data_IF_006048704358
#
_entry.id   IF_006048704358
#
_cell.length_a   1.000
_cell.length_b   1.000
_cell.length_c   1.000
_cell.angle_alpha   90.00
_cell.angle_beta   90.00
_cell.angle_gamma   90.00
#
_symmetry.space_group_name_H-M   'P 1'
#
loop_
_entity.id
_entity.type
_entity.pdbx_description
1 polymer ?
#
# COMPACT_ATOMS: atom_id res chain seq x y z
N UNK A 1 8.29 0.04 5.73
CA UNK A 1 8.54 -1.43 6.28
C UNK A 1 7.83 -1.70 7.82
N UNK A 2 6.91 -2.87 7.71
CA UNK A 2 6.33 -3.33 8.84
C UNK A 2 6.83 -3.46 9.86
N UNK A 3 7.12 -3.05 11.03
CA UNK A 3 7.80 -3.30 12.50
C UNK A 3 7.24 -5.10 12.80
N UNK A 4 8.40 -5.97 13.13
CA UNK A 4 7.99 -6.71 13.53
C UNK A 4 7.09 -6.39 14.90
N UNK A 5 6.04 -7.59 15.25
CA UNK A 5 5.37 -7.11 16.36
C UNK A 5 4.86 -8.29 16.81
N UNK A 6 4.23 -8.65 17.85
CA UNK A 6 3.47 -9.82 17.98
C UNK A 6 2.04 -9.79 18.53
N UNK A 7 1.08 -11.00 18.34
CA UNK A 7 -0.02 -10.37 18.61
C UNK A 7 -0.54 -11.78 19.52
N UNK A 8 -1.35 -11.34 20.15
CA UNK A 8 -1.96 -12.38 21.10
C UNK A 8 -3.11 -13.77 20.53
N UNK A 9 -3.43 -14.79 20.67
CA UNK A 9 -4.43 -15.51 20.20
C UNK A 9 -5.78 -14.58 20.63
N UNK A 10 -6.97 -14.52 19.82
CA UNK A 10 -7.85 -13.93 20.04
C UNK A 10 -7.62 -12.14 20.08
N UNK A 11 -6.81 -11.57 20.07
CA UNK A 11 -6.44 -10.34 20.32
C UNK A 11 -6.46 -9.29 18.89
N UNK A 12 -6.81 -8.02 18.70
CA UNK A 12 -6.79 -7.25 17.43
C UNK A 12 -5.56 -6.16 17.91
N UNK A 13 -5.02 -5.78 16.64
CA UNK A 13 -4.13 -4.22 16.90
C UNK A 13 -4.45 -4.23 15.31
N UNK A 14 -4.25 -2.17 15.13
CA UNK A 14 -4.08 -1.44 14.57
C UNK A 14 -3.01 -1.53 13.67
N UNK A 15 -2.19 -1.75 12.35
CA UNK A 15 -0.57 -1.69 12.16
C UNK A 15 -0.82 -0.20 11.24
N UNK A 16 -0.12 0.55 11.70
CA UNK A 16 0.20 1.45 10.47
C UNK A 16 0.98 1.69 10.41
N UNK A 17 1.25 1.69 8.53
CA UNK A 17 2.97 1.52 7.79
C UNK A 17 2.89 2.78 6.45
N UNK A 18 3.90 3.04 6.04
CA UNK A 18 4.00 3.34 5.02
C UNK A 18 4.36 2.42 3.55
N UNK A 19 3.83 2.61 2.66
CA UNK A 19 4.32 2.33 1.36
C UNK A 19 4.93 3.63 0.69
N UNK A 20 5.82 2.77 0.32
CA UNK A 20 6.81 3.68 -0.39
C UNK A 20 7.11 3.32 -1.95
N UNK A 21 6.70 3.93 -3.20
CA UNK A 21 6.85 3.75 -4.22
C UNK A 21 8.39 4.45 -4.80
N UNK A 22 9.15 3.84 -4.94
CA UNK A 22 10.72 4.32 -5.70
C UNK A 22 10.90 4.33 -7.30
N UNK A 23 11.02 5.17 -7.92
CA UNK A 23 11.01 5.11 -9.43
C UNK A 23 9.60 4.61 -10.15
N UNK A 24 8.43 4.52 -9.63
CA UNK A 24 7.30 3.84 -10.34
C UNK A 24 6.99 4.38 -11.37
N UNK A 25 7.46 3.80 -13.17
CA UNK A 25 7.06 4.23 -14.02
C UNK A 25 5.40 4.39 -14.39
N UNK A 26 5.51 5.50 -15.11
CA UNK A 26 4.01 5.49 -15.54
C UNK A 26 3.91 5.23 -16.76
N UNK A 27 3.66 4.54 -17.96
CA UNK A 27 3.77 4.26 -18.99
C UNK A 27 2.51 5.28 -19.48
N UNK A 28 3.14 6.29 -20.49
CA UNK A 28 2.06 7.10 -20.77
C UNK A 28 1.57 8.50 -20.05
N UNK A 29 1.76 8.37 -18.90
CA UNK A 29 1.91 9.01 -17.71
C UNK A 29 2.71 10.09 -17.49
N UNK A 30 4.14 10.12 -17.57
CA UNK A 30 4.96 11.00 -17.82
C UNK A 30 4.69 12.26 -18.28
N UNK A 31 4.81 12.49 -19.61
CA UNK A 31 4.00 13.92 -19.96
C UNK A 31 3.38 14.49 -19.47
N UNK A 32 2.28 14.15 -18.57
CA UNK A 32 1.42 15.00 -17.79
C UNK A 32 1.61 15.42 -16.96
N UNK A 33 2.76 14.36 -16.18
CA UNK A 33 3.19 14.79 -14.56
C UNK A 33 4.47 15.35 -14.45
N UNK A 34 5.06 15.60 -15.78
CA UNK A 34 6.35 15.85 -16.55
C UNK A 34 5.78 17.28 -17.10
N UNK A 35 5.39 18.49 -16.58
CA UNK A 35 5.47 19.84 -17.03
C UNK A 35 5.48 21.13 -16.13
N UNK A 36 5.05 22.41 -16.21
CA UNK A 36 5.10 23.86 -15.44
C UNK A 36 4.01 23.46 -14.41
N UNK A 37 4.64 23.71 -13.52
CA UNK A 37 3.41 23.58 -12.02
C UNK A 37 2.29 23.61 -12.34
N UNK A 38 1.47 24.80 -12.91
CA UNK A 38 -0.01 24.48 -13.85
C UNK A 38 -0.34 23.75 -14.37
N UNK A 39 0.27 22.83 -15.22
CA UNK A 39 -0.31 21.43 -15.90
C UNK A 39 -0.51 20.26 -14.47
N UNK A 40 0.33 20.47 -13.63
CA UNK A 40 0.28 19.61 -12.86
C UNK A 40 -1.02 19.39 -12.19
N UNK A 41 -1.73 20.64 -11.77
CA UNK A 41 -2.92 21.22 -11.35
C UNK A 41 -3.91 20.06 -11.83
N UNK A 42 -4.10 19.86 -13.06
CA UNK A 42 -5.16 19.66 -13.77
C UNK A 42 -5.26 17.39 -14.04
N UNK A 43 -3.80 16.82 -13.88
CA UNK A 43 -3.30 15.43 -13.78
C UNK A 43 -3.60 14.79 -12.85
N UNK A 44 -4.81 13.83 -12.87
CA UNK A 44 -4.71 12.64 -12.41
C UNK A 44 -4.95 11.71 -12.89
N UNK A 45 -4.11 10.57 -12.13
CA UNK A 45 -3.88 9.40 -13.14
C UNK A 45 -4.22 7.99 -12.22
N UNK A 46 -5.60 7.02 -12.32
CA UNK A 46 -5.65 5.88 -11.86
C UNK A 46 -4.78 4.97 -11.50
N UNK A 47 -4.71 4.74 -10.73
CA UNK A 47 -3.43 3.22 -10.19
C UNK A 47 -4.24 2.05 -9.26
N UNK A 48 -4.06 0.77 -8.97
CA UNK A 48 -4.04 -0.18 -8.06
C UNK A 48 -2.42 -0.41 -8.05
N UNK A 49 -2.59 -0.17 -6.36
CA UNK A 49 -1.25 -0.55 -5.90
C UNK A 49 -1.85 -1.80 -5.15
N UNK A 50 -0.98 -3.00 -6.07
CA UNK A 50 -1.11 -4.10 -5.13
C UNK A 50 0.07 -4.21 -4.29
N UNK A 51 -0.09 -5.08 -3.23
CA UNK A 51 0.69 -5.79 -2.48
C UNK A 51 0.95 -6.61 -1.25
N UNK A 52 1.41 -7.33 -0.85
CA UNK A 52 1.66 -9.07 0.00
C UNK A 52 2.04 -8.27 1.17
N UNK A 53 1.03 -8.75 2.21
CA UNK A 53 1.03 -8.10 3.73
C UNK A 53 1.94 -9.49 3.98
N UNK A 54 2.80 -10.55 4.40
CA UNK A 54 3.19 -11.83 4.45
C UNK A 54 3.65 -11.44 6.53
N UNK A 55 2.81 -12.66 6.91
CA UNK A 55 2.67 -13.06 8.40
C UNK A 55 3.27 -14.05 8.69
N UNK A 56 3.53 -14.61 10.12
CA UNK A 56 3.84 -15.53 10.77
C UNK A 56 3.12 -16.23 11.75
N UNK A 57 2.46 -16.97 12.33
CA UNK A 57 1.78 -16.99 13.69
C UNK A 57 2.37 -18.82 14.04
N UNK A 58 2.53 -18.52 15.07
CA UNK A 58 2.14 -20.28 16.14
C UNK A 58 0.63 -20.46 16.23
N UNK A 59 0.28 -21.56 15.48
CA UNK A 59 -1.14 -21.85 15.43
C UNK A 59 -1.48 -23.77 16.46
N UNK A 60 -0.29 -23.52 16.70
CA UNK A 60 -0.26 -25.30 17.32
C UNK A 60 1.06 -24.77 18.38
N UNK A 61 1.29 -24.22 19.14
CA UNK A 61 1.89 -24.01 19.96
C UNK A 61 3.30 -23.86 19.29
N UNK A 62 4.53 -23.69 19.96
CA UNK A 62 5.75 -23.54 19.09
C UNK A 62 6.30 -24.98 17.91
N UNK A 63 5.58 -25.66 17.57
CA UNK A 63 5.29 -26.97 16.83
C UNK A 63 5.19 -26.37 15.36
N UNK A 64 4.17 -25.86 15.05
CA UNK A 64 3.94 -25.34 13.75
C UNK A 64 4.28 -23.44 13.60
N UNK A 65 4.43 -23.17 12.12
CA UNK A 65 4.72 -21.98 12.29
C UNK A 65 4.01 -21.49 11.04
N UNK A 66 3.03 -21.55 10.16
CA UNK A 66 2.77 -21.33 8.87
C UNK A 66 2.95 -19.86 8.47
N UNK A 67 3.57 -19.79 7.81
CA UNK A 67 3.07 -17.92 6.53
C UNK A 67 1.65 -17.73 6.58
N UNK A 68 1.20 -16.86 6.65
CA UNK A 68 0.18 -16.43 5.92
C UNK A 68 0.46 -15.43 5.13
N UNK A 69 -0.57 -15.25 3.70
CA UNK A 69 -0.56 -13.90 2.23
C UNK A 69 -1.23 -13.73 2.15
N UNK A 70 -1.32 -12.36 2.73
CA UNK A 70 -2.80 -11.41 2.39
C UNK A 70 -2.60 -10.26 1.15
N UNK A 71 -3.02 -10.57 0.15
CA UNK A 71 -2.91 -9.71 -0.88
C UNK A 71 -3.98 -8.65 -0.71
N UNK A 72 -3.30 -7.10 -0.87
CA UNK A 72 -4.23 -6.77 -0.91
C UNK A 72 -4.23 -5.33 -1.88
N UNK A 73 -5.20 -5.10 -2.85
CA UNK A 73 -5.16 -4.19 -3.66
C UNK A 73 -5.89 -2.89 -3.01
N UNK A 74 -5.36 -1.57 -3.29
CA UNK A 74 -6.22 -0.52 -2.95
C UNK A 74 -5.77 0.47 -4.41
N UNK A 75 -6.93 0.67 -4.80
CA UNK A 75 -7.26 1.83 -5.52
C UNK A 75 -6.76 3.33 -5.11
N UNK A 76 -5.56 3.66 -5.82
CA UNK A 76 -4.80 5.50 -5.62
C UNK A 76 -5.12 5.95 -6.95
N UNK A 77 -5.29 7.33 -6.85
CA UNK A 77 -5.41 8.49 -7.52
C UNK A 77 -4.08 9.12 -7.13
N UNK A 78 -3.38 9.33 -8.45
CA UNK A 78 -2.40 10.08 -8.08
C UNK A 78 -2.32 11.40 -8.96
N UNK A 79 -2.23 12.28 -8.05
CA UNK A 79 -2.96 13.88 -8.45
C UNK A 79 -1.16 14.38 -8.62
N UNK A 80 -0.90 15.22 -9.72
CA UNK A 80 0.50 16.24 -9.89
C UNK A 80 0.14 16.84 -8.86
N UNK A 81 -0.29 17.36 -8.51
CA UNK A 81 -0.24 18.40 -7.61
C UNK A 81 -0.20 17.96 -5.68
N UNK A 82 -0.45 16.54 -5.58
CA UNK A 82 0.03 15.95 -4.33
C UNK A 82 1.08 14.83 -4.74
N UNK A 83 1.55 15.13 -5.45
CA UNK A 83 3.07 14.48 -5.73
C UNK A 83 4.06 14.60 -4.26
N UNK A 84 4.42 13.32 -3.91
CA UNK A 84 5.22 13.40 -2.96
C UNK A 84 4.35 13.83 -1.06
N UNK A 85 3.26 13.81 -1.49
CA UNK A 85 2.46 13.90 -0.15
C UNK A 85 1.93 12.99 0.07
N UNK A 86 1.72 12.32 1.67
CA UNK A 86 1.28 11.12 1.56
C UNK A 86 -0.24 11.04 1.17
N UNK A 87 -0.86 10.14 0.96
CA UNK A 87 -2.37 9.60 0.54
C UNK A 87 -2.61 8.53 1.81
N UNK A 88 -4.67 9.15 2.15
CA UNK A 88 -4.58 7.93 2.81
C UNK A 88 -5.51 6.83 2.18
N UNK A 89 -5.25 5.45 2.32
CA UNK A 89 -5.33 4.44 1.45
C UNK A 89 -6.60 3.65 2.42
N UNK A 90 -6.87 3.68 4.09
CA UNK A 90 -7.34 2.97 4.81
C UNK A 90 -8.62 2.34 4.53
N UNK A 91 -9.58 3.23 3.17
CA UNK A 91 -10.84 3.40 2.81
C UNK A 91 -10.95 2.57 1.43
N UNK A 92 -10.05 2.22 0.67
CA UNK A 92 -9.67 2.08 -0.89
C UNK A 92 -9.17 0.81 -1.05
N UNK A 93 -9.24 0.23 0.19
CA UNK A 93 -8.47 -1.27 -0.30
C UNK A 93 -9.21 -2.29 0.11
N UNK A 94 -9.13 -3.34 -0.92
CA UNK A 94 -9.47 -4.66 -0.97
C UNK A 94 -8.27 -5.44 -0.32
N UNK A 95 -9.38 -6.70 0.33
CA UNK A 95 -8.52 -7.43 0.91
C UNK A 95 -8.70 -8.76 0.16
N UNK A 96 -8.08 -9.90 -0.67
CA UNK A 96 -8.15 -11.19 -0.84
C UNK A 96 -7.88 -12.04 0.30
N UNK A 97 -9.09 -12.85 -0.28
CA UNK A 97 -8.86 -14.45 0.97
C UNK A 97 -7.78 -15.49 0.54
#
# INVERSE_FOLDING_TARGET
MIKKFYQSRKSQRVIVTEVLGNQVPLYGGIPRLSGPKDHLKSVSVPLNLTFLVRSRAYILGRLVKPKFYRNITCEVILEGNRLGKHHNLANSCIYKA
#
